data_IF_788431080435
#
_entry.id   IF_788431080435
#
_cell.length_a   1.000
_cell.length_b   1.000
_cell.length_c   1.000
_cell.angle_alpha   90.00
_cell.angle_beta   90.00
_cell.angle_gamma   90.00
#
_symmetry.space_group_name_H-M   'P 1'
#
loop_
_entity.id
_entity.type
_entity.pdbx_description
1 polymer ?
#
# COMPACT_ATOMS: atom_id res chain seq x y z
N UNK A 1 17.92 -13.97 -12.42
CA UNK A 1 18.49 -13.70 -11.39
C UNK A 1 18.77 -15.10 -10.04
N UNK A 2 19.48 -14.25 -9.45
CA UNK A 2 20.17 -15.23 -8.29
C UNK A 2 18.72 -15.00 -7.22
N UNK A 3 18.64 -16.45 -7.09
CA UNK A 3 17.48 -16.97 -6.30
C UNK A 3 17.63 -16.29 -4.93
N UNK A 4 16.07 -16.64 -3.75
CA UNK A 4 16.22 -16.50 -2.68
C UNK A 4 17.07 -16.65 -1.71
N UNK A 5 17.94 -18.24 -1.84
CA UNK A 5 19.13 -18.39 -0.78
C UNK A 5 19.82 -17.85 -1.12
N UNK A 6 20.32 -17.40 -2.67
CA UNK A 6 22.01 -16.90 -2.96
C UNK A 6 21.57 -15.63 -2.38
N UNK A 7 20.44 -14.69 -3.01
CA UNK A 7 20.61 -13.33 -2.39
C UNK A 7 20.17 -13.40 -0.64
N UNK A 8 19.68 -14.17 -0.40
CA UNK A 8 19.83 -14.33 1.45
C UNK A 8 21.49 -14.71 1.84
N UNK A 9 21.89 -15.51 1.66
CA UNK A 9 23.35 -15.87 1.94
C UNK A 9 24.36 -14.63 1.38
N UNK A 10 24.37 -14.40 0.26
CA UNK A 10 25.07 -12.89 -0.26
C UNK A 10 24.50 -11.73 1.47
N UNK A 11 23.59 -11.52 1.25
CA UNK A 11 23.38 -10.49 2.48
C UNK A 11 24.09 -10.89 3.47
N UNK A 12 23.85 -12.13 3.97
CA UNK A 12 24.51 -12.65 5.64
C UNK A 12 26.27 -12.36 5.00
N UNK A 13 26.89 -12.90 4.23
CA UNK A 13 28.02 -12.85 3.94
C UNK A 13 28.74 -11.41 4.00
N UNK A 14 27.95 -10.39 3.23
CA UNK A 14 28.33 -8.77 3.00
C UNK A 14 28.04 -8.72 4.72
N UNK A 15 27.54 -8.56 5.42
CA UNK A 15 27.35 -8.39 6.83
C UNK A 15 28.37 -8.86 8.10
N UNK A 16 28.96 -10.33 7.32
CA UNK A 16 29.70 -11.24 8.25
C UNK A 16 31.13 -10.29 7.80
N UNK A 17 31.37 -9.80 6.69
CA UNK A 17 32.61 -8.64 6.77
C UNK A 17 32.70 -7.45 6.84
N UNK A 18 31.70 -7.00 7.52
CA UNK A 18 31.70 -5.66 8.32
C UNK A 18 31.22 -6.03 9.48
N UNK A 19 32.08 -5.83 10.46
CA UNK A 19 32.79 -6.32 11.95
C UNK A 19 31.62 -5.13 12.62
N UNK A 20 31.15 -3.95 12.23
CA UNK A 20 29.93 -2.76 13.03
C UNK A 20 28.88 -3.87 13.00
N UNK A 21 28.30 -4.28 12.02
CA UNK A 21 27.15 -4.95 11.51
C UNK A 21 26.91 -6.31 13.12
N UNK A 22 26.50 -6.09 14.22
CA UNK A 22 25.53 -6.35 14.89
C UNK A 22 24.47 -7.52 14.85
N UNK A 23 23.39 -7.13 14.10
CA UNK A 23 22.73 -8.24 13.91
C UNK A 23 22.02 -7.82 12.42
N UNK A 24 21.27 -8.56 11.91
CA UNK A 24 20.69 -9.06 10.42
C UNK A 24 18.88 -9.30 10.65
N UNK A 25 18.57 -8.76 10.03
CA UNK A 25 17.03 -8.88 10.14
C UNK A 25 16.27 -8.53 8.60
N UNK A 26 15.14 -9.29 8.27
CA UNK A 26 14.63 -9.34 7.03
C UNK A 26 13.00 -9.02 7.56
N UNK A 27 12.25 -8.04 6.72
CA UNK A 27 10.76 -7.52 7.43
C UNK A 27 10.20 -8.33 5.73
N UNK A 28 9.40 -7.14 5.71
CA UNK A 28 8.09 -7.14 4.14
C UNK A 28 7.67 -8.39 4.04
N UNK A 29 7.50 -8.74 2.96
CA UNK A 29 6.48 -9.51 2.09
C UNK A 29 7.30 -11.18 2.18
N UNK A 30 8.48 -11.03 2.24
CA UNK A 30 9.36 -12.31 1.51
C UNK A 30 9.69 -12.56 3.61
N UNK A 31 9.28 -12.25 4.42
CA UNK A 31 9.10 -12.73 5.72
C UNK A 31 7.96 -13.31 6.15
N UNK A 32 6.85 -12.38 5.47
CA UNK A 32 5.25 -12.45 5.78
C UNK A 32 4.77 -14.18 5.44
N UNK A 33 4.22 -14.68 6.12
CA UNK A 33 3.87 -16.57 5.59
C UNK A 33 2.77 -16.60 5.11
N UNK A 34 2.11 -15.92 5.35
CA UNK A 34 0.64 -15.63 4.97
C UNK A 34 0.27 -15.10 3.53
N UNK A 35 1.39 -14.45 2.88
CA UNK A 35 1.52 -13.86 1.53
C UNK A 35 1.78 -14.62 0.44
N UNK A 36 1.82 -15.02 -0.10
CA UNK A 36 2.02 -15.99 -1.84
C UNK A 36 3.78 -15.34 -2.28
N UNK A 37 4.50 -16.50 -2.31
CA UNK A 37 6.45 -16.15 -2.53
C UNK A 37 5.49 -15.72 -4.13
N UNK A 38 6.25 -14.98 -4.41
CA UNK A 38 6.72 -14.83 -6.13
C UNK A 38 8.49 -14.07 -6.41
N UNK A 39 8.90 -14.44 -7.49
CA UNK A 39 10.18 -13.45 -7.66
C UNK A 39 10.39 -11.94 -7.90
N UNK A 40 9.28 -11.34 -7.54
CA UNK A 40 9.43 -9.97 -7.57
C UNK A 40 8.82 -9.42 -5.72
N UNK A 41 9.06 -10.49 -4.95
CA UNK A 41 9.44 -9.80 -3.83
C UNK A 41 10.82 -9.37 -3.33
N UNK A 42 10.80 -7.74 -3.02
CA UNK A 42 12.15 -7.19 -2.43
C UNK A 42 12.54 -7.88 -1.46
N UNK A 43 14.18 -7.72 -1.15
CA UNK A 43 14.43 -8.11 0.10
C UNK A 43 14.49 -6.78 1.09
N UNK A 44 13.69 -6.46 2.07
CA UNK A 44 13.43 -5.53 3.16
C UNK A 44 14.23 -6.07 4.17
N UNK A 45 15.91 -5.29 4.35
CA UNK A 45 16.72 -6.33 5.25
C UNK A 45 17.29 -4.99 5.74
N UNK A 46 17.06 -5.33 7.57
CA UNK A 46 17.96 -4.22 7.81
C UNK A 46 19.27 -4.64 9.11
N UNK A 47 20.19 -4.03 9.21
CA UNK A 47 21.72 -4.12 9.32
C UNK A 47 21.75 -2.84 10.63
N UNK A 48 21.96 -3.83 12.15
CA UNK A 48 21.87 -3.12 13.16
C UNK A 48 23.47 -2.53 13.25
N UNK A 49 23.64 -1.55 13.79
CA UNK A 49 24.92 -1.03 13.71
C UNK A 49 25.35 -0.37 15.20
N UNK A 50 26.27 0.25 15.87
CA UNK A 50 26.66 1.44 16.17
C UNK A 50 26.00 2.52 16.41
N UNK A 51 26.91 2.95 15.12
CA UNK A 51 27.17 4.22 14.26
C UNK A 51 26.90 4.02 12.84
N UNK A 52 25.94 4.65 12.30
CA UNK A 52 25.47 4.32 11.06
C UNK A 52 26.42 5.79 9.67
N UNK A 53 27.12 6.11 10.25
CA UNK A 53 27.88 7.68 9.67
C UNK A 53 28.87 6.88 8.74
N UNK A 54 29.72 6.01 9.09
CA UNK A 54 30.75 5.75 8.23
C UNK A 54 29.71 4.77 7.01
N UNK A 55 29.10 3.90 7.30
CA UNK A 55 28.33 3.35 6.20
C UNK A 55 27.80 3.94 5.46
N UNK A 56 27.01 5.49 5.96
CA UNK A 56 26.61 6.38 5.02
C UNK A 56 27.87 7.13 4.48
N UNK A 57 28.89 7.61 4.66
CA UNK A 57 30.25 8.10 4.36
C UNK A 57 30.60 7.30 3.12
N UNK A 58 31.01 6.17 3.37
CA UNK A 58 31.96 4.96 2.39
C UNK A 58 30.80 4.32 1.80
N UNK A 59 30.33 4.10 1.06
CA UNK A 59 29.81 3.47 0.34
C UNK A 59 29.60 1.63 -0.20
N UNK A 60 31.29 1.63 -0.38
CA UNK A 60 31.78 1.00 -1.25
C UNK A 60 31.30 -0.46 -1.05
N UNK A 61 31.28 -1.39 0.50
CA UNK A 61 30.34 -1.87 1.06
C UNK A 61 29.35 -2.49 0.22
N UNK A 62 28.87 -1.91 -0.50
CA UNK A 62 27.32 -2.28 -0.74
C UNK A 62 27.94 -2.75 -2.42
N UNK A 63 28.89 -2.68 -2.81
CA UNK A 63 29.67 -3.55 -4.46
C UNK A 63 29.19 -4.85 -3.98
N UNK A 64 29.61 -4.82 -3.39
CA UNK A 64 29.52 -7.14 -2.71
C UNK A 64 28.35 -7.03 -3.18
N UNK A 65 27.07 -6.56 -2.98
CA UNK A 65 25.59 -6.91 -3.23
C UNK A 65 25.58 -7.04 -4.39
N UNK A 66 26.46 -6.48 -5.52
CA UNK A 66 26.43 -6.89 -6.85
C UNK A 66 26.00 -5.61 -7.51
N UNK A 67 26.07 -5.12 -9.02
CA UNK A 67 26.11 -4.53 -10.00
C UNK A 67 24.18 -4.01 -9.56
N UNK A 68 24.44 -2.15 -9.43
CA UNK A 68 22.90 -1.67 -9.92
C UNK A 68 22.73 -1.45 -10.54
N UNK A 69 21.33 -1.29 -10.45
CA UNK A 69 20.73 -0.74 -12.16
C UNK A 69 20.87 0.78 -11.26
N UNK A 70 19.74 0.88 -10.69
CA UNK A 70 19.80 2.23 -9.81
C UNK A 70 19.74 2.21 -8.24
N UNK A 71 20.23 3.23 -7.97
CA UNK A 71 20.06 3.54 -5.76
C UNK A 71 19.43 4.43 -5.76
N UNK A 72 18.42 4.45 -4.66
CA UNK A 72 18.04 5.69 -4.12
C UNK A 72 18.06 5.77 -2.57
N UNK A 73 18.63 6.84 -2.22
CA UNK A 73 18.41 7.43 -0.38
C UNK A 73 17.32 8.02 0.05
N UNK A 74 16.24 7.68 0.02
CA UNK A 74 14.75 8.33 0.49
C UNK A 74 15.91 9.78 1.80
N UNK A 75 16.49 9.39 2.57
CA UNK A 75 17.10 10.00 4.16
C UNK A 75 18.11 11.33 3.05
N UNK A 76 18.27 11.20 1.60
CA UNK A 76 19.05 12.29 1.17
C UNK A 76 18.42 13.32 0.14
N UNK A 77 16.77 12.76 0.41
CA UNK A 77 16.26 13.46 -0.80
C UNK A 77 15.05 14.37 -0.24
N UNK A 78 14.78 15.42 -1.31
CA UNK A 78 13.58 16.27 -1.08
C UNK A 78 13.36 17.11 0.24
N UNK A 79 12.56 17.85 1.07
CA UNK A 79 12.24 18.01 1.72
C UNK A 79 12.19 17.21 3.28
N UNK A 80 12.15 16.00 3.19
CA UNK A 80 12.54 14.83 4.16
C UNK A 80 14.21 14.84 3.86
N UNK A 81 15.12 15.42 3.89
CA UNK A 81 16.15 15.20 4.16
C UNK A 81 16.72 15.10 5.97
N UNK A 82 16.26 14.36 6.66
CA UNK A 82 16.37 14.39 8.17
C UNK A 82 18.17 14.43 8.16
N UNK A 83 18.68 14.75 9.13
CA UNK A 83 20.08 14.04 9.57
C UNK A 83 19.77 12.65 10.15
N UNK A 84 19.93 11.71 9.42
CA UNK A 84 19.89 10.30 9.71
C UNK A 84 20.42 9.99 11.02
N UNK A 85 20.22 10.29 11.94
CA UNK A 85 20.75 9.92 13.59
C UNK A 85 20.81 8.13 14.08
N UNK A 86 19.39 8.06 13.62
CA UNK A 86 18.99 6.49 14.08
C UNK A 86 18.87 5.36 12.81
N UNK A 87 18.43 5.52 11.81
CA UNK A 87 18.49 5.10 10.60
C UNK A 87 18.85 6.00 9.68
N UNK A 88 19.27 4.63 8.13
CA UNK A 88 19.63 5.56 6.44
C UNK A 88 18.76 4.21 5.76
N UNK A 89 18.37 4.37 5.12
CA UNK A 89 17.70 3.54 3.71
C UNK A 89 18.78 3.76 3.10
N UNK A 90 18.67 2.65 2.30
CA UNK A 90 18.68 1.97 0.49
C UNK A 90 18.12 1.44 -0.03
N UNK A 91 17.65 1.85 -1.16
CA UNK A 91 16.75 1.20 -1.77
C UNK A 91 17.43 0.95 -3.25
N UNK A 92 17.97 -0.99 -3.41
CA UNK A 92 18.63 -0.65 -4.87
C UNK A 92 18.03 -1.60 -5.42
N UNK A 93 17.70 -1.72 -6.59
CA UNK A 93 17.39 -2.43 -7.80
C UNK A 93 18.69 -2.53 -8.61
N UNK A 94 18.73 -4.46 -8.70
CA UNK A 94 20.06 -5.17 -9.22
C UNK A 94 20.01 -5.40 -10.63
N UNK A 95 21.30 -5.59 -11.42
CA UNK A 95 21.33 -6.10 -12.83
C UNK A 95 20.33 -7.16 -13.07
N UNK A 96 20.55 -8.16 -12.00
CA UNK A 96 19.69 -9.47 -12.08
C UNK A 96 18.01 -9.88 -11.69
N UNK A 97 17.61 -8.44 -11.28
CA UNK A 97 16.40 -7.58 -11.07
C UNK A 97 15.99 -7.70 -9.55
N UNK A 98 17.09 -8.52 -8.77
CA UNK A 98 16.30 -8.03 -7.64
C UNK A 98 16.58 -7.11 -6.87
N UNK A 99 15.59 -6.57 -5.50
CA UNK A 99 15.80 -5.64 -5.18
C UNK A 99 15.96 -5.71 -3.87
N UNK A 100 16.87 -5.18 -2.86
CA UNK A 100 17.00 -4.71 -1.51
C UNK A 100 16.49 -3.30 -1.08
N UNK A 101 15.70 -3.76 -0.41
CA UNK A 101 15.64 -2.46 0.30
C UNK A 101 16.39 -2.35 1.86
N UNK A 102 18.00 -1.93 2.21
CA UNK A 102 18.66 -1.65 3.23
C UNK A 102 18.37 -0.87 4.12
N UNK A 103 18.17 -0.91 5.74
CA UNK A 103 18.09 0.24 6.34
C UNK A 103 19.32 -0.65 7.13
N UNK A 104 19.84 1.15 7.35
CA UNK A 104 20.69 0.35 8.45
C UNK A 104 20.30 1.15 9.82
N UNK A 105 20.35 0.58 11.08
CA UNK A 105 19.59 1.39 12.34
C UNK A 105 20.65 1.01 13.59
N UNK A 106 20.86 2.27 13.93
CA UNK A 106 21.70 2.39 15.21
C UNK A 106 20.92 1.71 16.12
N UNK A 107 22.12 0.70 16.86
CA UNK A 107 21.72 0.20 18.32
C UNK A 107 20.78 1.09 19.29
N UNK A 108 20.67 2.60 19.22
CA UNK A 108 19.46 3.50 19.84
C UNK A 108 18.24 3.07 19.26
N UNK A 109 17.91 3.15 18.21
CA UNK A 109 17.05 2.87 16.85
C UNK A 109 16.21 1.73 17.14
N UNK A 110 16.83 0.75 17.52
CA UNK A 110 16.19 -0.64 17.54
C UNK A 110 14.38 -0.54 18.35
N UNK A 111 14.13 0.23 19.36
CA UNK A 111 12.89 0.26 19.77
C UNK A 111 11.79 0.60 18.82
N UNK A 112 12.06 1.85 18.35
CA UNK A 112 11.22 2.50 17.43
C UNK A 112 11.21 1.73 16.31
N UNK A 113 12.37 1.01 15.52
CA UNK A 113 12.21 0.56 14.75
C UNK A 113 11.58 -0.96 14.42
N UNK A 114 11.41 -1.77 15.58
CA UNK A 114 10.81 -2.97 15.93
C UNK A 114 8.94 -2.67 15.92
N UNK A 115 9.16 -1.70 16.79
CA UNK A 115 7.37 -1.11 16.95
C UNK A 115 6.85 -0.69 15.44
N UNK A 116 7.42 -0.43 14.52
CA UNK A 116 6.90 -0.27 12.55
C UNK A 116 7.19 -1.54 12.15
N UNK A 117 7.87 -2.55 12.78
CA UNK A 117 7.95 -3.96 11.45
C UNK A 117 7.28 -4.97 11.99
N UNK A 118 5.78 -5.17 11.22
CA UNK A 118 4.54 -6.03 11.93
C UNK A 118 4.77 -7.56 11.59
N UNK A 119 5.99 -7.81 10.73
CA UNK A 119 6.55 -9.34 10.47
C UNK A 119 7.78 -8.57 10.12
N UNK A 120 8.50 -9.66 10.95
CA UNK A 120 10.14 -10.02 10.58
C UNK A 120 10.61 -10.87 11.30
N UNK A 121 11.36 -11.81 10.49
CA UNK A 121 12.54 -12.85 10.80
C UNK A 121 14.00 -12.02 10.99
N UNK A 122 14.23 -12.98 11.93
CA UNK A 122 16.23 -12.69 12.74
C UNK A 122 16.43 -13.45 11.46
N UNK A 123 17.65 -12.71 11.07
CA UNK A 123 18.36 -13.63 10.25
C UNK A 123 19.91 -14.02 10.48
N UNK A 124 20.62 -13.29 11.76
CA UNK A 124 21.43 -13.08 12.46
C UNK A 124 21.58 -12.15 13.69
N UNK A 125 21.68 -12.39 14.78
CA UNK A 125 21.52 -11.67 15.90
C UNK A 125 22.61 -12.25 17.34
N UNK A 126 23.58 -12.42 17.31
CA UNK A 126 24.88 -13.20 17.75
C UNK A 126 25.28 -11.87 19.09
N UNK A 127 24.68 -11.05 19.63
CA UNK A 127 24.75 -9.70 20.54
C UNK A 127 23.36 -10.10 21.33
N UNK A 128 21.95 -10.60 20.57
CA UNK A 128 20.74 -10.71 21.34
C UNK A 128 20.54 -9.57 21.42
N UNK A 129 20.47 -8.65 20.51
CA UNK A 129 19.73 -7.05 20.40
C UNK A 129 18.28 -7.22 19.83
N UNK A 130 17.38 -7.97 18.65
CA UNK A 130 16.56 -8.63 18.82
C UNK A 130 15.50 -9.46 19.55
N UNK A 131 16.15 -9.46 20.58
CA UNK A 131 15.11 -10.60 21.81
C UNK A 131 13.68 -10.08 21.96
N UNK A 132 13.37 -8.99 22.06
CA UNK A 132 12.31 -8.08 22.39
C UNK A 132 11.63 -7.71 21.13
N UNK A 133 11.36 -8.52 20.34
CA UNK A 133 10.61 -8.28 19.18
C UNK A 133 9.16 -8.44 19.54
N UNK A 134 8.41 -7.30 19.34
CA UNK A 134 7.26 -6.76 19.87
C UNK A 134 6.26 -7.84 19.34
N UNK A 135 4.96 -8.53 20.01
CA UNK A 135 4.11 -9.68 19.36
C UNK A 135 3.14 -8.99 18.17
N UNK A 136 3.96 -8.21 17.35
CA UNK A 136 3.31 -7.18 16.57
C UNK A 136 2.98 -8.39 14.97
N UNK A 137 1.67 -8.43 14.92
CA UNK A 137 1.05 -9.84 14.15
C UNK A 137 0.81 -8.98 12.34
N UNK A 138 0.52 -9.73 11.53
CA UNK A 138 -0.02 -9.20 10.77
C UNK A 138 -2.05 -8.97 10.92
N UNK A 139 -1.96 -9.13 11.93
CA UNK A 139 -3.54 -8.78 12.25
C UNK A 139 -3.31 -6.93 12.16
N UNK A 140 -2.72 -6.26 12.03
CA UNK A 140 -2.52 -4.73 12.27
C UNK A 140 -2.68 -4.22 10.90
N UNK A 141 -2.15 -5.50 9.61
CA UNK A 141 -3.12 -5.12 7.94
C UNK A 141 -4.37 -5.99 7.82
N UNK A 142 -5.22 -6.36 8.74
CA UNK A 142 -6.36 -6.98 8.55
C UNK A 142 -7.65 -5.67 9.24
N UNK A 143 -8.34 -5.89 7.83
CA UNK A 143 -9.51 -5.29 7.82
C UNK A 143 -10.46 -5.82 8.83
N UNK A 144 -11.15 -5.14 10.20
CA UNK A 144 -12.59 -5.71 11.03
C UNK A 144 -13.64 -4.97 10.58
N UNK A 145 -14.19 -5.69 10.85
CA UNK A 145 -16.14 -5.28 10.47
C UNK A 145 -16.33 -3.89 10.45
N UNK A 146 -17.49 -3.13 9.41
CA UNK A 146 -17.70 -1.94 9.58
C UNK A 146 -18.83 -1.72 10.31
N UNK A 147 -18.70 -0.32 10.99
CA UNK A 147 -19.54 0.12 11.91
C UNK A 147 -20.20 0.69 11.07
N UNK A 148 -21.96 1.00 11.31
CA UNK A 148 -23.00 2.13 11.02
C UNK A 148 -22.25 3.37 10.69
N UNK A 149 -21.42 3.65 11.49
CA UNK A 149 -20.97 5.65 11.06
C UNK A 149 -19.67 5.50 10.68
N UNK A 150 -18.87 4.30 10.40
CA UNK A 150 -18.08 4.12 9.01
C UNK A 150 -18.61 4.08 8.12
N UNK A 151 -19.68 3.60 7.56
CA UNK A 151 -20.13 3.53 6.44
C UNK A 151 -20.95 4.01 6.00
N UNK A 152 -21.50 4.83 6.57
CA UNK A 152 -22.59 6.51 6.11
C UNK A 152 -21.56 7.17 5.99
N UNK A 153 -20.16 7.61 6.37
CA UNK A 153 -18.72 8.11 6.19
C UNK A 153 -18.27 7.75 4.76
N UNK A 154 -18.33 7.02 4.58
CA UNK A 154 -17.94 6.21 3.05
C UNK A 154 -18.67 6.51 2.11
N UNK A 155 -20.04 6.32 2.75
CA UNK A 155 -21.21 6.90 1.68
C UNK A 155 -20.68 8.21 1.28
N UNK A 156 -21.02 9.39 2.62
CA UNK A 156 -20.92 10.40 2.39
C UNK A 156 -20.06 11.15 1.36
N UNK A 157 -18.49 10.73 2.29
CA UNK A 157 -17.65 11.16 0.85
C UNK A 157 -17.62 10.69 -0.21
N UNK A 158 -17.82 9.29 -0.74
CA UNK A 158 -18.05 9.03 -2.10
C UNK A 158 -18.90 9.83 -2.98
N UNK A 159 -20.29 10.09 -2.07
CA UNK A 159 -21.84 10.87 -3.01
C UNK A 159 -20.97 12.39 -2.95
N UNK A 160 -20.24 12.86 -2.00
CA UNK A 160 -20.00 14.31 -1.78
C UNK A 160 -18.39 14.67 -3.12
N UNK A 161 -17.84 13.53 -3.15
CA UNK A 161 -16.47 14.04 -3.83
C UNK A 161 -17.11 13.83 -5.18
N UNK A 162 -17.95 12.54 -5.44
CA UNK A 162 -18.60 12.31 -6.82
C UNK A 162 -19.14 14.10 -7.78
N UNK A 163 -19.72 14.61 -6.79
CA UNK A 163 -19.75 15.78 -7.28
C UNK A 163 -18.50 16.90 -7.54
N UNK A 164 -17.34 17.09 -7.71
CA UNK A 164 -16.37 17.14 -7.89
C UNK A 164 -15.83 16.90 -9.00
N UNK A 165 -15.78 15.68 -9.27
CA UNK A 165 -15.64 15.01 -10.53
C UNK A 165 -16.56 15.19 -11.35
N UNK A 166 -17.89 15.76 -11.62
CA UNK A 166 -18.83 16.03 -12.23
C UNK A 166 -18.20 18.01 -12.85
N UNK A 167 -17.64 18.40 -11.64
CA UNK A 167 -17.36 19.91 -11.62
C UNK A 167 -16.01 20.16 -12.92
N UNK A 168 -15.36 18.91 -12.63
CA UNK A 168 -14.09 19.28 -13.12
C UNK A 168 -14.54 18.73 -14.78
N UNK A 169 -15.45 17.83 -14.91
CA UNK A 169 -15.59 17.15 -16.19
C UNK A 169 -16.31 17.84 -16.96
N UNK A 170 -17.14 18.73 -16.21
CA UNK A 170 -18.15 19.58 -16.50
C UNK A 170 -17.19 21.48 -17.64
N UNK A 171 -16.04 21.12 -16.46
CA UNK A 171 -15.31 22.21 -16.83
C UNK A 171 -13.94 21.94 -18.06
N UNK A 172 -13.96 20.80 -18.67
CA UNK A 172 -12.96 19.92 -19.31
C UNK A 172 -11.24 19.88 -18.22
N UNK A 173 -11.43 19.80 -17.20
CA UNK A 173 -10.51 19.93 -16.18
C UNK A 173 -10.15 17.89 -16.28
N UNK A 174 -9.70 17.47 -17.23
CA UNK A 174 -9.93 15.81 -16.98
C UNK A 174 -8.79 15.76 -16.01
N UNK A 175 -7.77 15.92 -15.74
CA UNK A 175 -6.47 15.77 -14.07
C UNK A 175 -7.16 16.07 -12.95
N UNK A 176 -8.31 16.90 -12.66
CA UNK A 176 -8.74 17.21 -11.38
C UNK A 176 -9.94 16.09 -11.49
N UNK A 177 -10.71 15.58 -12.33
CA UNK A 177 -11.93 14.72 -12.20
C UNK A 177 -11.19 13.37 -11.92
N UNK A 178 -10.25 13.28 -12.64
CA UNK A 178 -9.81 11.72 -12.73
C UNK A 178 -8.87 11.43 -11.40
N UNK A 179 -8.66 12.56 -10.67
CA UNK A 179 -7.25 12.04 -9.27
C UNK A 179 -8.43 12.30 -8.49
N UNK A 180 -9.81 13.06 -8.31
CA UNK A 180 -10.46 12.58 -7.20
C UNK A 180 -11.67 11.86 -7.88
N UNK A 181 -12.18 10.93 -8.92
CA UNK A 181 -12.44 9.72 -8.91
C UNK A 181 -11.82 8.63 -8.72
N UNK A 182 -10.22 8.48 -8.75
CA UNK A 182 -9.18 7.71 -8.51
C UNK A 182 -9.01 7.05 -7.36
N UNK A 183 -8.62 8.90 -6.64
CA UNK A 183 -8.19 8.48 -5.49
C UNK A 183 -9.16 8.71 -4.18
N UNK A 184 -10.49 9.18 -4.56
CA UNK A 184 -11.63 9.39 -3.36
C UNK A 184 -12.50 8.31 -4.03
N UNK A 185 -13.57 8.48 -4.85
CA UNK A 185 -14.45 7.85 -5.12
C UNK A 185 -14.27 6.34 -5.35
N UNK A 186 -13.43 6.02 -5.83
CA UNK A 186 -12.66 4.30 -5.88
C UNK A 186 -12.20 4.28 -4.98
N UNK A 187 -11.74 4.65 -3.96
CA UNK A 187 -11.35 4.16 -2.51
C UNK A 187 -12.17 4.13 -1.25
N UNK A 188 -12.99 4.88 -1.54
CA UNK A 188 -14.16 4.50 -0.79
C UNK A 188 -15.46 3.39 -1.23
N UNK A 189 -15.05 3.30 -2.93
CA UNK A 189 -15.51 1.71 -3.20
C UNK A 189 -14.86 0.50 -3.03
N UNK A 190 -13.65 0.66 -3.19
CA UNK A 190 -12.88 -0.55 -2.33
C UNK A 190 -12.80 -0.53 -0.68
N UNK A 191 -13.30 0.59 0.07
CA UNK A 191 -13.23 -0.04 0.82
C UNK A 191 -14.51 -0.14 1.52
N UNK A 192 -15.91 -0.21 0.95
CA UNK A 192 -16.86 -0.34 0.95
C UNK A 192 -16.82 -2.71 0.29
N UNK A 193 -16.02 -2.81 -0.86
CA UNK A 193 -15.74 -3.84 -1.21
C UNK A 193 -15.14 -4.36 -0.04
N UNK A 194 -14.10 -4.17 0.58
CA UNK A 194 -13.59 -4.63 1.57
C UNK A 194 -14.24 -5.43 2.63
N UNK A 195 -15.44 -4.49 3.62
CA UNK A 195 -16.15 -4.74 4.15
C UNK A 195 -16.69 -5.63 3.65
N UNK A 196 -17.76 -5.75 2.42
CA UNK A 196 -18.17 -6.76 1.80
C UNK A 196 -17.61 -8.44 2.23
N UNK A 197 -16.14 -8.35 1.64
CA UNK A 197 -15.60 -8.86 1.87
C UNK A 197 -15.34 -10.12 3.80
N UNK A 198 -14.84 -9.14 4.32
CA UNK A 198 -14.83 -9.31 5.75
C UNK A 198 -16.59 -9.54 6.07
N UNK A 199 -17.45 -9.32 5.91
CA UNK A 199 -18.65 -10.00 5.81
C UNK A 199 -18.93 -11.19 5.72
N UNK A 200 -18.17 -11.52 4.31
CA UNK A 200 -18.39 -12.96 4.25
C UNK A 200 -16.94 -14.21 4.55
N UNK A 201 -15.90 -13.47 5.00
CA UNK A 201 -14.89 -14.23 4.99
C UNK A 201 -14.05 -13.93 6.47
N UNK A 202 -14.73 -13.13 7.18
CA UNK A 202 -14.16 -12.66 8.32
C UNK A 202 -13.24 -11.42 8.02
N UNK A 203 -12.70 -11.36 9.66
CA UNK A 203 -11.47 -10.50 9.50
C UNK A 203 -10.44 -10.88 8.28
N UNK A 204 -9.96 -10.18 7.23
CA UNK A 204 -8.97 -10.16 6.22
C UNK A 204 -7.91 -8.86 5.97
N UNK A 205 -6.86 -9.14 5.63
CA UNK A 205 -6.06 -8.38 4.93
C UNK A 205 -6.18 -8.13 3.56
N UNK A 206 -6.51 -7.17 2.72
CA UNK A 206 -6.45 -6.86 1.48
C UNK A 206 -5.74 -6.79 0.23
N UNK A 207 -4.37 -6.39 1.23
CA UNK A 207 -3.17 -5.99 0.83
C UNK A 207 -3.36 -4.67 0.71
N UNK A 208 -1.49 -3.84 0.36
CA UNK A 208 -1.47 -2.75 0.24
C UNK A 208 -1.52 -2.65 -1.06
N UNK A 209 -2.61 -1.09 -1.22
CA UNK A 209 -3.74 -0.83 -2.29
C UNK A 209 -4.55 -1.94 -2.88
N UNK A 210 -5.42 -2.69 -2.01
CA UNK A 210 -6.57 -3.52 -1.89
C UNK A 210 -5.92 -4.68 -2.89
N UNK A 211 -4.58 -4.96 -3.16
CA UNK A 211 -4.36 -5.70 -4.61
C UNK A 211 -4.27 -7.51 -4.54
N UNK A 212 -4.70 -7.62 -2.98
CA UNK A 212 -5.64 -9.14 -2.80
C UNK A 212 -7.24 -8.98 -2.82
N UNK A 213 -7.66 -8.10 -2.97
CA UNK A 213 -9.12 -7.41 -2.17
C UNK A 213 -9.99 -8.76 -3.43
N UNK A 214 -9.93 -8.82 -4.51
CA UNK A 214 -10.54 -9.85 -5.29
C UNK A 214 -10.38 -11.33 -5.48
N UNK A 215 -9.28 -11.58 -4.92
CA UNK A 215 -9.12 -13.16 -4.08
C UNK A 215 -10.69 -13.68 -3.58
N UNK A 216 -10.77 -12.84 -2.91
CA UNK A 216 -11.88 -12.83 -1.85
C UNK A 216 -13.16 -12.54 -2.27
N UNK A 217 -13.33 -11.51 -3.73
CA UNK A 217 -14.34 -11.11 -4.42
C UNK A 217 -14.24 -10.95 -5.84
N UNK A 218 -14.36 -12.78 -6.49
CA UNK A 218 -13.47 -12.73 -7.87
C UNK A 218 -14.39 -11.97 -8.77
N UNK A 219 -15.86 -12.26 -8.35
CA UNK A 219 -16.75 -11.89 -9.10
C UNK A 219 -17.00 -10.35 -9.10
N UNK A 220 -16.34 -9.12 -8.54
CA UNK A 220 -16.54 -8.46 -8.48
C UNK A 220 -15.49 -7.22 -9.25
N UNK A 221 -14.00 -7.94 -9.70
CA UNK A 221 -12.88 -8.22 -10.04
C UNK A 221 -13.58 -6.99 -11.84
N UNK A 222 -13.45 -7.84 -12.42
CA UNK A 222 -13.94 -7.38 -14.13
C UNK A 222 -14.80 -6.44 -13.79
N UNK A 223 -16.06 -6.07 -13.26
CA UNK A 223 -16.93 -4.84 -13.03
C UNK A 223 -15.95 -3.81 -13.05
N UNK A 224 -14.91 -3.68 -11.61
CA UNK A 224 -14.40 -3.16 -11.11
C UNK A 224 -13.35 -2.27 -12.04
N UNK A 225 -12.76 -3.12 -12.76
CA UNK A 225 -11.49 -2.93 -13.61
C UNK A 225 -12.24 -2.14 -14.71
N UNK A 226 -13.41 -2.20 -15.15
CA UNK A 226 -13.93 -1.12 -16.48
C UNK A 226 -14.22 0.22 -15.81
N UNK A 227 -14.30 0.31 -14.99
CA UNK A 227 -15.02 1.82 -14.26
C UNK A 227 -13.15 2.47 -14.37
N UNK A 228 -12.07 1.98 -14.68
CA UNK A 228 -10.88 2.97 -14.45
C UNK A 228 -10.43 3.42 -15.97
N UNK A 229 -11.29 3.91 -16.90
CA UNK A 229 -11.36 4.43 -18.20
C UNK A 229 -11.35 5.76 -18.08
N UNK A 230 -9.82 6.90 -17.69
CA UNK A 230 -10.12 8.04 -17.65
C UNK A 230 -9.14 8.53 -18.85
N UNK A 231 -9.09 7.89 -19.96
CA UNK A 231 -8.16 8.49 -21.01
C UNK A 231 -8.76 9.54 -22.13
N UNK A 232 -9.90 9.94 -21.47
CA UNK A 232 -10.40 11.48 -22.15
C UNK A 232 -11.98 11.37 -21.31
N UNK A 233 -11.88 13.10 -21.41
CA UNK A 233 -13.71 13.26 -20.78
C UNK A 233 -15.04 12.44 -21.02
N UNK A 234 -14.73 12.00 -22.04
CA UNK A 234 -15.71 11.47 -22.34
C UNK A 234 -16.19 10.47 -21.96
N UNK A 235 -14.50 9.26 -21.72
CA UNK A 235 -14.31 7.82 -21.27
C UNK A 235 -14.68 7.81 -19.23
N UNK A 236 -13.81 9.02 -19.09
CA UNK A 236 -14.01 9.96 -17.26
C UNK A 236 -15.85 9.75 -17.04
N UNK A 237 -16.68 10.61 -17.96
CA UNK A 237 -17.79 10.51 -17.63
C UNK A 237 -18.91 9.27 -17.82
N UNK A 238 -18.40 8.37 -18.51
CA UNK A 238 -18.84 6.88 -18.18
C UNK A 238 -18.08 6.46 -17.48
N UNK A 239 -16.89 6.10 -16.94
CA UNK A 239 -16.15 6.01 -15.81
C UNK A 239 -17.15 6.34 -14.06
N UNK A 240 -17.30 7.33 -14.43
CA UNK A 240 -17.99 8.36 -13.16
C UNK A 240 -19.64 7.84 -13.15
N UNK A 241 -19.98 7.53 -14.36
CA UNK A 241 -21.39 6.98 -14.33
C UNK A 241 -21.47 5.61 -13.43
N UNK A 242 -20.71 4.69 -14.60
CA UNK A 242 -20.88 3.92 -13.86
C UNK A 242 -20.20 3.40 -12.34
N UNK A 243 -19.45 3.94 -11.79
CA UNK A 243 -18.89 3.85 -10.60
C UNK A 243 -19.81 4.34 -9.64
N UNK A 244 -20.77 5.20 -10.20
CA UNK A 244 -22.21 5.87 -9.06
C UNK A 244 -22.88 4.44 -8.81
N UNK A 245 -23.34 3.74 -10.25
CA UNK A 245 -24.31 3.24 -10.48
C UNK A 245 -23.55 2.04 -9.55
N UNK A 246 -22.67 1.43 -9.73
CA UNK A 246 -21.91 0.12 -8.72
C UNK A 246 -21.95 0.73 -7.52
N UNK A 247 -21.21 1.58 -7.01
CA UNK A 247 -21.54 1.97 -5.76
C UNK A 247 -22.56 1.84 -4.89
N UNK A 248 -23.37 2.63 -5.79
CA UNK A 248 -25.02 2.24 -4.99
C UNK A 248 -25.79 1.35 -5.29
N UNK A 249 -25.42 0.07 -6.12
CA UNK A 249 -25.94 -1.33 -5.54
C UNK A 249 -25.26 -2.17 -4.64
N UNK A 250 -23.60 -1.63 -4.58
CA UNK A 250 -22.97 -2.50 -3.59
C UNK A 250 -23.11 -1.75 -2.12
N UNK A 251 -23.43 -0.51 -1.65
CA UNK A 251 -23.75 0.31 -0.37
C UNK A 251 -25.38 -0.49 -0.53
N UNK A 252 -26.16 -0.58 -1.02
CA UNK A 252 -27.35 -1.53 -0.65
C UNK A 252 -27.18 -2.78 -0.10
N UNK A 253 -26.79 -3.33 -0.71
CA UNK A 253 -26.58 -4.43 -0.64
C UNK A 253 -25.73 -5.01 0.47
N UNK A 254 -24.54 -4.16 0.94
CA UNK A 254 -23.55 -4.43 1.84
C UNK A 254 -24.88 -3.45 3.52
N UNK A 255 -25.71 -2.70 3.03
CA UNK A 255 -26.15 -1.93 3.73
C UNK A 255 -27.18 -3.63 4.00
N UNK A 256 -28.13 -3.68 3.55
CA UNK A 256 -28.93 -5.24 4.37
C UNK A 256 -28.37 -5.91 4.31
N UNK A 257 -27.14 -6.28 4.19
CA UNK A 257 -26.43 -7.54 5.14
C UNK A 257 -26.31 -7.48 6.45
N UNK A 258 -25.68 -5.93 6.12
CA UNK A 258 -25.01 -5.61 8.04
C UNK A 258 -25.97 -5.09 8.44
N UNK A 259 -27.15 -5.32 8.74
CA UNK A 259 -28.05 -4.28 8.79
C UNK A 259 -28.01 -2.71 8.86
N UNK A 260 -27.43 -2.29 8.30
CA UNK A 260 -26.97 -0.91 8.53
C UNK A 260 -28.52 0.11 7.83
N UNK A 261 -28.00 1.76 8.01
CA UNK A 261 -29.07 2.14 7.37
C UNK A 261 -28.12 2.67 6.08
N UNK A 262 -28.97 2.80 5.02
CA UNK A 262 -28.41 3.49 3.54
C UNK A 262 -29.20 4.77 3.49
N UNK A 263 -28.83 5.79 3.13
CA UNK A 263 -29.91 6.84 2.44
C UNK A 263 -29.50 6.97 0.79
N UNK A 264 -30.90 6.19 0.37
CA UNK A 264 -31.09 6.10 -1.10
C UNK A 264 -31.10 7.56 -1.77
N UNK A 265 -31.73 8.37 -0.83
CA UNK A 265 -32.65 9.52 -1.36
C UNK A 265 -31.25 10.52 -1.74
N UNK A 266 -30.12 10.17 -1.02
CA UNK A 266 -28.82 11.05 -0.90
C UNK A 266 -28.58 10.88 -2.50
N UNK A 267 -28.10 9.29 -2.46
CA UNK A 267 -27.51 8.78 -3.74
C UNK A 267 -28.13 9.05 -5.38
N UNK A 268 -29.55 8.93 -4.89
CA UNK A 268 -29.88 9.08 -6.32
C UNK A 268 -30.75 10.69 -6.55
N UNK A 269 -30.37 11.67 -5.47
CA UNK A 269 -30.33 12.71 -5.80
C UNK A 269 -28.73 13.15 -6.44
N UNK A 270 -27.42 12.73 -6.21
CA UNK A 270 -26.54 13.04 -6.82
C UNK A 270 -25.87 12.45 -8.10
N UNK A 271 -26.67 11.12 -8.51
CA UNK A 271 -26.65 10.66 -9.76
C UNK A 271 -27.53 11.15 -10.60
N UNK A 272 -29.02 11.70 -9.98
CA UNK A 272 -29.85 12.81 -10.94
C UNK A 272 -28.81 14.11 -11.10
N UNK A 273 -27.96 14.77 -10.42
CA UNK A 273 -27.43 15.76 -10.41
C UNK A 273 -26.25 15.73 -11.48
N UNK A 274 -25.51 14.08 -11.27
CA UNK A 274 -24.27 13.85 -12.40
C UNK A 274 -25.36 13.30 -14.04
N UNK A 275 -26.23 12.67 -13.70
CA UNK A 275 -27.00 13.00 -15.11
C UNK A 275 -27.70 13.66 -16.12
N UNK A 276 -28.11 14.90 -15.43
CA UNK A 276 -28.45 16.13 -15.90
C UNK A 276 -26.98 17.07 -16.64
N UNK A 277 -25.84 16.69 -15.36
CA UNK A 277 -24.95 17.71 -16.06
C UNK A 277 -24.19 17.08 -17.42
N UNK A 278 -23.93 15.94 -17.32
CA UNK A 278 -23.54 15.06 -18.38
C UNK A 278 -24.24 14.89 -19.60
N UNK A 279 -25.56 15.39 -19.45
CA UNK A 279 -26.53 15.26 -21.08
C UNK A 279 -26.26 16.84 -21.42
N UNK A 280 -26.34 17.77 -20.60
CA UNK A 280 -25.32 19.06 -20.98
C UNK A 280 -24.35 19.30 -21.35
N UNK A 281 -23.08 18.15 -21.20
CA UNK A 281 -21.71 18.58 -21.51
C UNK A 281 -21.97 17.68 -23.15
N UNK A 282 -23.19 16.60 -22.98
CA UNK A 282 -22.56 15.69 -24.50
C UNK A 282 -23.50 16.91 -25.82
N UNK A 283 -24.47 17.86 -25.43
CA UNK A 283 -25.18 18.90 -26.17
C UNK A 283 -23.97 19.99 -26.81
#
# INVERSE_FOLDING_TARGET
MRSTTEMTDLILETAQKLPEVKAVAMSGSRANKSIPKDNFQDFDITYIVDDIDPFIKNRQWLDKLGKRLIMQTPDEMGLRANKAEEKFTFLMLFEDGNRIDLTLCSTSGIHPWLANEPVLKVLSDPYHLLTDVPDVSEKVYQIFPATQTAFAECCNEFWWVSTYVVKGLVRGELLYASDHLYTICQKELLRLLSWEAVLQKGPLNPGKNYKYLFNFLPLKQAPFEKLLNFSSINLCWQSLLATQDFFHSEAQNFAQAAGFDYMNTVAENIMDYTQEHYKAAQS
#
